data_IF_466875822802
#
_entry.id   IF_466875822802
#
_cell.length_a   1.000
_cell.length_b   1.000
_cell.length_c   1.000
_cell.angle_alpha   90.00
_cell.angle_beta   90.00
_cell.angle_gamma   90.00
#
_symmetry.space_group_name_H-M   'P 1'
#
loop_
_entity.id
_entity.type
_entity.pdbx_description
1 polymer ?
2 non-polymer ?
3 water ?
#
# COMPACT_ATOMS: atom_id res chain seq x y z
N UNK A 24 25.84 10.97 -2.15
CA UNK A 24 25.62 10.72 -3.63
C UNK A 24 24.15 10.87 -4.07
N UNK A 25 23.22 10.29 -3.30
CA UNK A 25 21.77 10.42 -3.56
C UNK A 25 21.18 11.61 -2.82
N UNK A 26 20.41 12.42 -3.54
CA UNK A 26 19.79 13.61 -3.03
C UNK A 26 18.31 13.56 -3.34
N UNK A 27 17.48 13.88 -2.35
CA UNK A 27 16.04 14.01 -2.55
C UNK A 27 15.66 15.47 -2.58
N UNK A 28 15.14 15.88 -3.74
CA UNK A 28 14.73 17.25 -3.96
C UNK A 28 13.30 17.44 -3.56
N UNK A 29 13.06 17.52 -2.26
CA UNK A 29 11.72 17.56 -1.73
C UNK A 29 11.63 18.18 -0.36
N UNK A 30 10.56 18.94 -0.14
CA UNK A 30 10.22 19.46 1.18
C UNK A 30 9.23 18.56 1.95
N UNK A 31 8.88 17.40 1.39
CA UNK A 31 7.85 16.50 1.95
C UNK A 31 8.40 15.46 2.93
N UNK A 32 7.82 15.41 4.15
CA UNK A 32 8.34 14.44 5.13
C UNK A 32 8.01 12.97 4.81
N UNK A 33 6.90 12.73 4.10
CA UNK A 33 6.53 11.37 3.73
C UNK A 33 7.39 10.87 2.57
N UNK A 34 7.79 11.75 1.65
CA UNK A 34 8.73 11.32 0.62
C UNK A 34 10.06 10.87 1.24
N UNK A 35 10.54 11.62 2.21
CA UNK A 35 11.69 11.22 2.98
C UNK A 35 11.49 9.84 3.62
N UNK A 36 10.39 9.67 4.34
CA UNK A 36 10.11 8.40 4.98
C UNK A 36 10.09 7.26 3.96
N UNK A 37 9.47 7.49 2.80
CA UNK A 37 9.40 6.45 1.76
C UNK A 37 10.74 6.07 1.19
N UNK A 38 11.53 7.09 0.85
CA UNK A 38 12.88 6.84 0.32
C UNK A 38 13.73 6.02 1.29
N UNK A 39 13.50 6.19 2.59
CA UNK A 39 14.25 5.43 3.61
C UNK A 39 14.07 3.93 3.46
N UNK A 40 12.93 3.52 2.88
CA UNK A 40 12.69 2.10 2.66
C UNK A 40 13.77 1.45 1.82
N UNK A 41 14.43 2.23 0.98
CA UNK A 41 15.47 1.70 0.09
C UNK A 41 16.83 1.51 0.77
N UNK A 42 17.00 2.07 1.97
CA UNK A 42 18.20 1.95 2.79
C UNK A 42 19.50 2.43 2.09
N UNK A 43 19.37 3.47 1.28
CA UNK A 43 20.50 4.11 0.65
C UNK A 43 20.67 5.46 1.34
N UNK A 44 21.91 5.82 1.62
CA UNK A 44 22.20 7.13 2.19
C UNK A 44 21.70 8.22 1.24
N UNK A 45 21.06 9.23 1.79
CA UNK A 45 20.70 10.42 1.03
C UNK A 45 20.59 11.62 1.94
N UNK A 46 20.62 12.79 1.34
CA UNK A 46 20.27 14.04 1.97
C UNK A 46 19.10 14.69 1.25
N UNK A 47 18.35 15.50 1.97
CA UNK A 47 17.25 16.27 1.37
C UNK A 47 17.60 17.72 1.20
N UNK A 48 16.95 18.34 0.23
CA UNK A 48 17.08 19.76 0.04
C UNK A 48 15.81 20.23 -0.63
N UNK A 49 15.42 21.47 -0.33
CA UNK A 49 14.22 22.05 -0.90
C UNK A 49 14.50 22.57 -2.32
N UNK A 50 13.72 22.10 -3.30
CA UNK A 50 13.91 22.54 -4.69
C UNK A 50 13.32 23.91 -4.96
N UNK A 51 13.76 24.50 -6.07
CA UNK A 51 13.36 25.83 -6.52
C UNK A 51 12.59 25.77 -7.85
N UNK A 52 11.26 25.67 -7.76
CA UNK A 52 10.39 25.50 -8.95
C UNK A 52 9.10 26.32 -8.86
N UNK A 53 8.54 26.65 -10.04
CA UNK A 53 7.19 27.20 -10.11
C UNK A 53 6.19 26.04 -10.19
N UNK A 54 5.49 25.76 -9.08
CA UNK A 54 4.51 24.66 -9.01
C UNK A 54 3.16 25.00 -9.66
N UNK A 55 2.99 26.26 -10.05
CA UNK A 55 1.76 26.72 -10.70
C UNK A 55 1.53 25.97 -12.01
N UNK A 56 0.38 25.28 -12.13
CA UNK A 56 -0.01 24.73 -13.42
C UNK A 56 -0.06 25.82 -14.50
N UNK A 57 0.44 25.48 -15.67
CA UNK A 57 0.47 26.40 -16.79
C UNK A 57 -0.79 26.16 -17.60
N UNK A 58 -1.06 27.07 -18.53
CA UNK A 58 -2.32 27.07 -19.29
C UNK A 58 -2.38 25.85 -20.20
N UNK A 59 -3.49 25.11 -20.12
CA UNK A 59 -3.70 23.90 -20.93
C UNK A 59 -2.81 22.69 -20.59
N UNK A 60 -1.96 22.84 -19.57
CA UNK A 60 -1.08 21.75 -19.10
C UNK A 60 -1.91 20.63 -18.50
N UNK A 61 -1.74 19.40 -19.00
CA UNK A 61 -2.51 18.29 -18.51
C UNK A 61 -1.93 17.80 -17.16
N UNK A 62 -2.68 16.97 -16.43
CA UNK A 62 -2.17 16.46 -15.15
C UNK A 62 -0.85 15.72 -15.28
N UNK A 63 -0.73 14.84 -16.27
CA UNK A 63 0.51 14.11 -16.48
C UNK A 63 1.64 15.03 -16.90
N UNK A 64 1.36 16.04 -17.72
CA UNK A 64 2.39 16.99 -18.11
C UNK A 64 2.90 17.77 -16.92
N UNK A 65 1.98 18.19 -16.07
CA UNK A 65 2.33 18.93 -14.86
C UNK A 65 3.27 18.13 -13.96
N UNK A 66 2.90 16.90 -13.62
CA UNK A 66 3.74 16.18 -12.65
C UNK A 66 5.08 15.76 -13.25
N UNK A 67 5.11 15.43 -14.54
CA UNK A 67 6.39 15.20 -15.24
C UNK A 67 7.29 16.44 -15.22
N UNK A 68 6.73 17.59 -15.60
CA UNK A 68 7.48 18.85 -15.58
C UNK A 68 8.04 19.13 -14.19
N UNK A 69 7.17 19.14 -13.19
CA UNK A 69 7.56 19.43 -11.80
C UNK A 69 8.59 18.45 -11.26
N UNK A 70 8.47 17.17 -11.59
CA UNK A 70 9.44 16.20 -11.08
C UNK A 70 10.84 16.56 -11.63
N UNK A 71 10.90 16.76 -12.94
CA UNK A 71 12.15 17.10 -13.65
C UNK A 71 12.74 18.42 -13.18
N UNK A 72 11.88 19.42 -13.01
CA UNK A 72 12.31 20.73 -12.51
C UNK A 72 12.85 20.70 -11.10
N UNK A 73 12.18 19.97 -10.20
CA UNK A 73 12.71 19.85 -8.84
C UNK A 73 14.12 19.27 -8.79
N UNK A 74 14.33 18.17 -9.51
CA UNK A 74 15.59 17.47 -9.55
C UNK A 74 16.66 18.37 -10.15
N UNK A 75 16.33 19.02 -11.26
CA UNK A 75 17.30 19.92 -11.91
C UNK A 75 17.63 21.21 -11.18
N UNK A 76 16.72 21.68 -10.33
CA UNK A 76 16.95 22.91 -9.59
C UNK A 76 18.08 22.79 -8.55
N UNK A 77 18.50 21.58 -8.23
CA UNK A 77 19.58 21.38 -7.27
C UNK A 77 20.94 21.04 -7.92
N UNK A 78 20.99 21.06 -9.25
CA UNK A 78 22.19 20.67 -10.01
C UNK A 78 23.42 21.52 -9.68
N UNK A 79 23.21 22.81 -9.41
CA UNK A 79 24.33 23.70 -9.09
C UNK A 79 24.78 23.46 -7.64
N UNK A 80 23.83 23.21 -6.74
CA UNK A 80 24.17 22.90 -5.34
C UNK A 80 24.79 21.51 -5.20
N UNK A 81 24.37 20.57 -6.06
CA UNK A 81 24.76 19.17 -5.95
C UNK A 81 25.18 18.68 -7.32
N UNK A 82 26.41 19.05 -7.73
CA UNK A 82 26.85 18.87 -9.12
C UNK A 82 27.50 17.53 -9.49
N UNK A 83 27.51 16.57 -8.58
CA UNK A 83 28.13 15.29 -8.82
C UNK A 83 27.33 14.21 -8.10
N UNK A 84 26.02 14.18 -8.37
CA UNK A 84 25.05 13.48 -7.55
C UNK A 84 23.89 12.89 -8.38
N UNK A 85 23.14 11.99 -7.75
CA UNK A 85 21.89 11.50 -8.30
C UNK A 85 20.79 12.23 -7.54
N UNK A 86 19.95 12.98 -8.25
CA UNK A 86 18.98 13.82 -7.60
C UNK A 86 17.57 13.36 -7.98
N UNK A 87 16.75 13.12 -6.97
CA UNK A 87 15.37 12.64 -7.17
C UNK A 87 14.38 13.74 -7.03
N UNK A 88 13.50 13.83 -8.02
CA UNK A 88 12.40 14.77 -7.96
C UNK A 88 11.11 14.00 -8.14
N UNK A 89 10.05 14.46 -7.48
CA UNK A 89 8.73 13.81 -7.59
C UNK A 89 7.64 14.84 -7.37
N UNK A 90 6.49 14.62 -8.00
CA UNK A 90 5.32 15.45 -7.80
C UNK A 90 4.09 14.58 -8.01
N UNK A 91 3.00 14.95 -7.36
CA UNK A 91 1.78 14.17 -7.48
C UNK A 91 0.58 15.10 -7.61
N UNK A 92 -0.37 14.69 -8.45
CA UNK A 92 -1.66 15.32 -8.53
C UNK A 92 -2.80 14.32 -8.48
N UNK A 93 -3.91 14.83 -8.02
CA UNK A 93 -5.12 14.07 -7.80
C UNK A 93 -6.11 14.55 -8.86
N UNK A 94 -6.68 13.60 -9.58
CA UNK A 94 -7.57 13.92 -10.70
C UNK A 94 -8.93 13.24 -10.50
N UNK A 95 -9.96 14.06 -10.53
CA UNK A 95 -11.35 13.66 -10.34
C UNK A 95 -12.11 14.16 -11.56
N UNK A 96 -12.68 13.24 -12.33
CA UNK A 96 -13.44 13.60 -13.54
C UNK A 96 -12.63 14.53 -14.45
N UNK A 97 -11.38 14.15 -14.71
CA UNK A 97 -10.49 14.88 -15.61
C UNK A 97 -9.90 16.18 -15.08
N UNK A 98 -10.31 16.60 -13.89
CA UNK A 98 -9.89 17.88 -13.32
C UNK A 98 -8.95 17.68 -12.16
N UNK A 99 -7.86 18.45 -12.18
CA UNK A 99 -6.93 18.45 -11.08
C UNK A 99 -7.69 18.94 -9.87
N UNK A 100 -7.52 18.25 -8.74
CA UNK A 100 -8.23 18.57 -7.52
C UNK A 100 -7.22 18.83 -6.42
N UNK A 101 -7.32 19.99 -5.77
CA UNK A 101 -6.37 20.37 -4.75
C UNK A 101 -6.86 20.01 -3.36
N UNK A 102 -6.19 20.58 -2.36
CA UNK A 102 -6.56 20.42 -0.96
C UNK A 102 -7.90 21.11 -0.75
N UNK A 103 -8.82 20.49 0.02
CA UNK A 103 -10.12 21.12 0.25
C UNK A 103 -10.08 22.39 1.10
N UNK A 104 -9.26 22.37 2.15
CA UNK A 104 -9.08 23.50 3.05
C UNK A 104 -10.27 23.70 4.00
N UNK A 105 -11.51 23.49 3.54
CA UNK A 105 -12.68 23.57 4.44
C UNK A 105 -13.41 22.25 4.48
N UNK A 106 -14.16 22.04 5.55
CA UNK A 106 -14.97 20.83 5.69
C UNK A 106 -16.01 20.74 4.58
N UNK A 107 -16.59 21.88 4.18
CA UNK A 107 -17.55 21.94 3.05
C UNK A 107 -16.92 21.40 1.76
N UNK A 108 -15.73 21.88 1.44
CA UNK A 108 -15.01 21.42 0.26
C UNK A 108 -14.58 19.95 0.38
N UNK A 109 -14.25 19.49 1.59
CA UNK A 109 -13.92 18.07 1.80
C UNK A 109 -15.12 17.19 1.49
N UNK A 110 -16.30 17.58 1.97
CA UNK A 110 -17.50 16.81 1.66
C UNK A 110 -17.79 16.82 0.17
N UNK A 111 -17.61 17.97 -0.46
CA UNK A 111 -17.80 18.10 -1.91
C UNK A 111 -16.89 17.13 -2.68
N UNK A 112 -15.61 17.14 -2.34
CA UNK A 112 -14.66 16.26 -3.04
C UNK A 112 -15.06 14.80 -2.92
N UNK A 113 -15.49 14.39 -1.73
CA UNK A 113 -15.86 13.01 -1.46
C UNK A 113 -17.15 12.64 -2.17
N UNK A 114 -18.07 13.60 -2.34
CA UNK A 114 -19.26 13.38 -3.18
C UNK A 114 -18.88 13.14 -4.60
N UNK A 115 -17.88 13.86 -5.09
CA UNK A 115 -17.36 13.63 -6.44
C UNK A 115 -16.64 12.26 -6.56
N UNK A 116 -15.93 11.87 -5.50
CA UNK A 116 -15.22 10.56 -5.42
C UNK A 116 -16.18 9.36 -5.34
N UNK A 117 -17.32 9.55 -4.67
CA UNK A 117 -18.26 8.48 -4.42
C UNK A 117 -18.68 7.76 -5.70
N UNK A 118 -18.60 6.44 -5.66
CA UNK A 118 -18.92 5.57 -6.80
C UNK A 118 -18.10 5.85 -8.05
N UNK A 119 -16.93 6.45 -7.87
CA UNK A 119 -16.12 6.96 -8.96
C UNK A 119 -14.70 6.42 -8.76
N UNK A 120 -13.82 6.74 -9.70
CA UNK A 120 -12.41 6.41 -9.62
C UNK A 120 -11.63 7.73 -9.50
N UNK A 121 -10.80 7.84 -8.47
CA UNK A 121 -9.90 8.96 -8.32
C UNK A 121 -8.55 8.48 -8.82
N UNK A 122 -7.93 9.24 -9.71
CA UNK A 122 -6.65 8.90 -10.28
C UNK A 122 -5.60 9.86 -9.78
N UNK A 123 -4.54 9.30 -9.24
CA UNK A 123 -3.34 10.03 -8.90
C UNK A 123 -2.29 9.79 -9.94
N UNK A 124 -1.71 10.87 -10.47
CA UNK A 124 -0.53 10.77 -11.32
C UNK A 124 0.67 11.23 -10.53
N UNK A 125 1.71 10.41 -10.50
CA UNK A 125 2.91 10.70 -9.76
C UNK A 125 4.08 10.71 -10.74
N UNK A 126 4.66 11.89 -10.93
CA UNK A 126 5.86 12.05 -11.76
C UNK A 126 7.10 11.80 -10.93
N UNK A 127 8.09 11.23 -11.59
CA UNK A 127 9.35 10.89 -10.97
C UNK A 127 10.48 11.26 -11.92
N UNK A 128 11.54 11.85 -11.39
CA UNK A 128 12.73 12.11 -12.21
C UNK A 128 13.96 11.76 -11.40
N UNK A 129 14.93 11.13 -12.05
CA UNK A 129 16.28 11.01 -11.54
C UNK A 129 17.26 11.73 -12.48
N UNK A 130 17.90 12.77 -11.96
CA UNK A 130 18.90 13.54 -12.69
C UNK A 130 20.30 13.25 -12.14
N UNK A 131 21.17 12.76 -13.00
CA UNK A 131 22.57 12.60 -12.67
C UNK A 131 23.28 13.89 -13.06
N UNK A 132 23.67 14.67 -12.07
CA UNK A 132 24.27 15.97 -12.33
C UNK A 132 25.72 15.81 -12.80
N UNK A 133 26.33 14.65 -12.55
CA UNK A 133 27.71 14.37 -12.98
C UNK A 133 27.84 14.14 -14.48
N UNK A 134 26.94 13.34 -15.06
CA UNK A 134 26.96 13.05 -16.51
C UNK A 134 25.76 13.63 -17.28
N UNK A 135 24.83 14.25 -16.55
CA UNK A 135 23.68 14.90 -17.16
C UNK A 135 22.50 14.01 -17.58
N UNK A 136 22.56 12.72 -17.28
CA UNK A 136 21.50 11.81 -17.71
C UNK A 136 20.22 12.12 -16.89
N UNK A 137 19.11 12.32 -17.58
CA UNK A 137 17.81 12.55 -16.94
C UNK A 137 16.89 11.41 -17.30
N UNK A 138 16.23 10.82 -16.29
CA UNK A 138 15.19 9.83 -16.54
C UNK A 138 13.93 10.34 -15.90
N UNK A 139 12.79 10.15 -16.57
CA UNK A 139 11.54 10.66 -16.06
C UNK A 139 10.48 9.59 -16.32
N UNK A 140 9.46 9.57 -15.48
CA UNK A 140 8.36 8.64 -15.63
C UNK A 140 7.16 9.24 -14.92
N UNK A 141 5.96 8.93 -15.41
CA UNK A 141 4.72 9.28 -14.73
C UNK A 141 3.98 7.97 -14.53
N UNK A 142 3.55 7.71 -13.30
CA UNK A 142 2.90 6.45 -12.96
C UNK A 142 1.53 6.76 -12.37
N UNK A 143 0.46 6.12 -12.89
CA UNK A 143 -0.86 6.40 -12.34
C UNK A 143 -1.20 5.44 -11.22
N UNK A 144 -2.15 5.83 -10.40
CA UNK A 144 -2.73 4.93 -9.44
C UNK A 144 -4.20 5.28 -9.29
N UNK A 145 -5.06 4.27 -9.38
CA UNK A 145 -6.52 4.48 -9.38
C UNK A 145 -7.13 3.97 -8.07
N UNK A 146 -7.91 4.83 -7.42
CA UNK A 146 -8.58 4.48 -6.20
C UNK A 146 -10.07 4.41 -6.55
N UNK A 147 -10.62 3.20 -6.50
CA UNK A 147 -12.05 2.96 -6.82
C UNK A 147 -12.84 3.11 -5.54
N UNK A 148 -13.77 4.07 -5.50
CA UNK A 148 -14.59 4.31 -4.33
C UNK A 148 -15.87 3.50 -4.28
N UNK A 149 -16.27 3.15 -3.08
CA UNK A 149 -17.62 2.70 -2.82
C UNK A 149 -18.59 3.82 -3.10
N UNK A 150 -19.85 3.47 -3.29
CA UNK A 150 -20.93 4.45 -3.31
C UNK A 150 -21.17 4.80 -1.88
N UNK A 151 -20.96 6.07 -1.53
CA UNK A 151 -21.00 6.52 -0.14
C UNK A 151 -22.29 7.26 0.12
N UNK A 152 -22.79 7.14 1.34
CA UNK A 152 -23.98 7.90 1.78
C UNK A 152 -23.51 9.26 2.26
N UNK A 153 -24.45 10.20 2.36
CA UNK A 153 -24.15 11.50 2.93
C UNK A 153 -23.63 11.36 4.36
N UNK A 154 -24.21 10.45 5.13
CA UNK A 154 -23.81 10.22 6.50
C UNK A 154 -22.37 9.73 6.57
N UNK A 155 -22.04 8.77 5.70
CA UNK A 155 -20.66 8.27 5.63
C UNK A 155 -19.67 9.40 5.35
N UNK A 156 -19.99 10.23 4.35
CA UNK A 156 -19.15 11.35 3.99
C UNK A 156 -18.95 12.31 5.16
N UNK A 157 -20.05 12.64 5.84
CA UNK A 157 -20.01 13.58 6.96
C UNK A 157 -19.16 12.99 8.07
N UNK A 158 -19.37 11.70 8.35
CA UNK A 158 -18.62 11.04 9.43
C UNK A 158 -17.11 10.93 9.18
N UNK A 159 -16.74 10.59 7.95
CA UNK A 159 -15.33 10.50 7.58
C UNK A 159 -14.66 11.87 7.76
N UNK A 160 -15.29 12.92 7.24
CA UNK A 160 -14.66 14.24 7.31
C UNK A 160 -14.50 14.69 8.76
N UNK A 161 -15.52 14.46 9.58
CA UNK A 161 -15.49 14.84 11.00
C UNK A 161 -14.45 14.05 11.81
N UNK A 162 -14.26 12.77 11.47
CA UNK A 162 -13.29 11.93 12.18
C UNK A 162 -11.87 12.17 11.68
N UNK A 163 -11.71 12.33 10.37
CA UNK A 163 -10.39 12.33 9.74
C UNK A 163 -9.83 13.75 9.53
N UNK A 164 -10.73 14.72 9.34
CA UNK A 164 -10.35 16.11 9.03
C UNK A 164 -9.31 16.23 7.92
N UNK A 165 -9.59 15.68 6.72
CA UNK A 165 -8.58 15.60 5.68
C UNK A 165 -8.45 16.90 4.90
N UNK A 166 -8.37 18.01 5.62
CA UNK A 166 -8.50 19.33 5.00
C UNK A 166 -7.26 19.72 4.20
N UNK A 167 -6.13 19.06 4.42
CA UNK A 167 -4.93 19.35 3.65
C UNK A 167 -4.48 18.17 2.78
N UNK A 168 -5.42 17.26 2.50
CA UNK A 168 -5.21 16.16 1.56
C UNK A 168 -5.97 16.43 0.29
N UNK A 169 -5.26 16.52 -0.84
CA UNK A 169 -5.93 16.62 -2.13
C UNK A 169 -6.82 15.40 -2.34
N UNK A 170 -8.10 15.64 -2.67
CA UNK A 170 -9.08 14.55 -2.79
C UNK A 170 -9.83 14.24 -1.50
N UNK A 171 -9.34 14.77 -0.39
CA UNK A 171 -10.04 14.75 0.91
C UNK A 171 -10.11 13.39 1.58
N UNK A 172 -9.11 12.55 1.33
CA UNK A 172 -9.00 11.26 2.02
C UNK A 172 -7.53 10.88 2.15
N UNK A 173 -7.28 9.97 3.09
CA UNK A 173 -5.95 9.45 3.42
C UNK A 173 -5.96 7.95 3.15
N UNK A 174 -5.34 7.55 2.04
CA UNK A 174 -5.38 6.15 1.58
C UNK A 174 -4.66 5.16 2.50
N UNK A 175 -3.66 5.65 3.21
CA UNK A 175 -2.85 4.74 4.05
C UNK A 175 -3.49 4.51 5.42
N UNK A 176 -4.56 5.24 5.75
CA UNK A 176 -5.20 5.08 7.06
C UNK A 176 -6.67 4.72 7.00
N UNK A 177 -7.47 5.55 7.65
CA UNK A 177 -8.90 5.33 7.81
C UNK A 177 -9.63 5.43 6.49
N UNK A 178 -9.01 6.01 5.47
CA UNK A 178 -9.58 6.11 4.14
C UNK A 178 -9.94 4.77 3.48
N UNK A 179 -9.27 3.71 3.90
CA UNK A 179 -9.57 2.33 3.45
C UNK A 179 -11.05 2.00 3.63
N UNK A 180 -11.71 2.69 4.56
CA UNK A 180 -13.14 2.49 4.81
C UNK A 180 -14.06 2.95 3.70
N UNK A 181 -13.50 3.72 2.76
CA UNK A 181 -14.22 4.34 1.66
C UNK A 181 -14.08 3.63 0.33
N UNK A 182 -13.13 2.71 0.23
CA UNK A 182 -12.70 2.19 -1.06
C UNK A 182 -13.32 0.83 -1.45
N UNK A 183 -13.46 0.61 -2.74
CA UNK A 183 -13.86 -0.71 -3.25
C UNK A 183 -12.64 -1.51 -3.66
N UNK A 184 -11.69 -0.83 -4.29
CA UNK A 184 -10.43 -1.42 -4.65
C UNK A 184 -9.40 -0.36 -5.02
N UNK A 185 -8.16 -0.81 -5.06
CA UNK A 185 -6.99 0.01 -5.35
C UNK A 185 -6.31 -0.65 -6.53
N UNK A 186 -6.00 0.13 -7.56
CA UNK A 186 -5.50 -0.40 -8.82
C UNK A 186 -4.26 0.39 -9.27
N UNK A 187 -3.10 -0.26 -9.16
CA UNK A 187 -1.85 0.37 -9.60
C UNK A 187 -0.67 -0.53 -9.38
N UNK A 188 0.45 -0.15 -9.98
CA UNK A 188 1.65 -0.97 -9.98
C UNK A 188 2.26 -1.08 -8.60
N UNK A 189 2.20 0.01 -7.83
CA UNK A 189 3.02 0.16 -6.64
C UNK A 189 2.25 1.04 -5.63
N UNK A 190 1.88 0.49 -4.48
CA UNK A 190 1.22 1.23 -3.39
C UNK A 190 1.95 2.49 -2.92
N UNK A 191 3.28 2.50 -3.01
CA UNK A 191 4.05 3.65 -2.67
C UNK A 191 3.75 4.86 -3.55
N UNK A 192 3.41 4.59 -4.80
CA UNK A 192 3.10 5.61 -5.78
C UNK A 192 1.91 6.42 -5.28
N UNK A 193 0.91 5.74 -4.74
CA UNK A 193 -0.23 6.42 -4.15
C UNK A 193 0.22 7.32 -2.99
N UNK A 194 1.13 6.85 -2.14
CA UNK A 194 1.63 7.66 -1.02
C UNK A 194 2.52 8.83 -1.47
N UNK A 195 3.07 8.77 -2.68
CA UNK A 195 3.70 9.94 -3.32
C UNK A 195 5.12 9.75 -3.85
N UNK A 196 5.65 8.53 -3.78
CA UNK A 196 6.96 8.22 -4.40
C UNK A 196 6.93 6.82 -5.03
N UNK A 197 7.07 6.74 -6.37
CA UNK A 197 7.03 5.45 -7.08
C UNK A 197 8.34 4.70 -6.90
N UNK A 198 8.39 3.80 -5.94
CA UNK A 198 9.64 3.21 -5.50
C UNK A 198 10.12 2.12 -6.41
N UNK A 199 9.20 1.32 -6.95
CA UNK A 199 9.57 0.34 -7.96
C UNK A 199 10.18 1.08 -9.16
N UNK A 200 9.52 2.14 -9.60
CA UNK A 200 10.08 2.91 -10.74
C UNK A 200 11.43 3.56 -10.37
N UNK A 201 11.53 4.11 -9.17
CA UNK A 201 12.79 4.70 -8.70
C UNK A 201 13.94 3.68 -8.65
N UNK A 202 13.66 2.50 -8.11
CA UNK A 202 14.65 1.43 -8.10
C UNK A 202 15.20 1.12 -9.47
N UNK A 203 14.31 1.02 -10.46
CA UNK A 203 14.69 0.84 -11.85
C UNK A 203 15.61 1.96 -12.37
N UNK A 204 15.26 3.22 -12.09
CA UNK A 204 16.11 4.34 -12.48
C UNK A 204 17.47 4.29 -11.78
N UNK A 205 17.49 3.89 -10.52
CA UNK A 205 18.76 3.80 -9.77
C UNK A 205 19.66 2.68 -10.34
N UNK A 206 19.06 1.56 -10.68
CA UNK A 206 19.83 0.47 -11.31
C UNK A 206 20.42 0.92 -12.65
N UNK A 207 19.63 1.63 -13.44
CA UNK A 207 20.11 2.20 -14.70
C UNK A 207 21.30 3.17 -14.52
N UNK A 208 21.42 3.77 -13.35
CA UNK A 208 22.60 4.58 -13.01
C UNK A 208 23.66 3.82 -12.21
N UNK A 209 23.56 2.50 -12.14
CA UNK A 209 24.55 1.69 -11.42
C UNK A 209 24.49 1.87 -9.91
N UNK A 210 23.32 2.23 -9.37
CA UNK A 210 23.14 2.34 -7.94
C UNK A 210 21.95 1.52 -7.46
N UNK A 211 22.03 0.22 -7.67
CA UNK A 211 21.03 -0.73 -7.16
C UNK A 211 21.02 -0.69 -5.63
N UNK A 212 19.84 -0.49 -5.02
CA UNK A 212 19.79 -0.55 -3.57
C UNK A 212 20.31 -1.87 -3.03
N UNK A 213 20.19 -2.94 -3.83
CA UNK A 213 20.65 -4.28 -3.46
C UNK A 213 22.15 -4.48 -3.67
N UNK A 214 22.81 -3.61 -4.45
CA UNK A 214 24.27 -3.68 -4.63
C UNK A 214 24.98 -3.28 -3.34
N UNK B 24 -16.18 -5.78 22.33
CA UNK B 24 -17.05 -6.40 21.29
C UNK B 24 -16.25 -7.03 20.14
N UNK B 25 -15.25 -6.33 19.64
CA UNK B 25 -14.43 -6.82 18.53
C UNK B 25 -13.14 -7.50 19.01
N UNK B 26 -12.89 -8.72 18.49
CA UNK B 26 -11.75 -9.52 18.86
C UNK B 26 -10.95 -9.95 17.64
N UNK B 27 -9.63 -9.80 17.72
CA UNK B 27 -8.73 -10.27 16.67
C UNK B 27 -8.06 -11.55 17.18
N UNK B 28 -8.38 -12.68 16.54
CA UNK B 28 -7.76 -13.97 16.83
C UNK B 28 -6.39 -14.08 16.19
N UNK B 29 -5.46 -13.30 16.71
CA UNK B 29 -4.09 -13.24 16.22
C UNK B 29 -3.25 -12.48 17.24
N UNK B 30 -2.00 -12.90 17.42
CA UNK B 30 -1.01 -12.10 18.15
C UNK B 30 0.05 -11.50 17.21
N UNK B 31 -0.23 -11.48 15.91
CA UNK B 31 0.65 -10.86 14.93
C UNK B 31 0.61 -9.34 15.13
N UNK B 32 1.78 -8.71 15.31
CA UNK B 32 1.78 -7.25 15.44
C UNK B 32 1.41 -6.55 14.11
N UNK B 33 1.70 -7.18 12.98
CA UNK B 33 1.28 -6.65 11.68
C UNK B 33 -0.24 -6.61 11.54
N UNK B 34 -0.91 -7.70 11.91
CA UNK B 34 -2.37 -7.76 11.80
C UNK B 34 -2.99 -6.77 12.75
N UNK B 35 -2.41 -6.68 13.94
CA UNK B 35 -2.90 -5.76 14.97
C UNK B 35 -2.85 -4.33 14.45
N UNK B 36 -1.68 -3.93 13.92
CA UNK B 36 -1.49 -2.60 13.33
C UNK B 36 -2.49 -2.29 12.23
N UNK B 37 -2.76 -3.27 11.38
CA UNK B 37 -3.68 -3.09 10.26
C UNK B 37 -5.10 -2.87 10.74
N UNK B 38 -5.55 -3.70 11.67
CA UNK B 38 -6.90 -3.54 12.23
C UNK B 38 -7.10 -2.17 12.91
N UNK B 39 -6.05 -1.67 13.54
CA UNK B 39 -6.13 -0.36 14.20
C UNK B 39 -6.48 0.76 13.23
N UNK B 40 -6.20 0.56 11.94
CA UNK B 40 -6.60 1.56 10.91
C UNK B 40 -8.09 1.82 10.85
N UNK B 41 -8.90 0.85 11.28
CA UNK B 41 -10.36 0.99 11.22
C UNK B 41 -10.92 1.77 12.42
N UNK B 42 -10.06 2.07 13.42
CA UNK B 42 -10.44 2.92 14.55
C UNK B 42 -11.57 2.32 15.42
N UNK B 43 -11.76 1.01 15.36
CA UNK B 43 -12.70 0.30 16.24
C UNK B 43 -11.87 -0.36 17.32
N UNK B 44 -12.26 -0.20 18.58
CA UNK B 44 -11.50 -0.81 19.68
C UNK B 44 -11.62 -2.32 19.61
N UNK B 45 -10.51 -3.02 19.88
CA UNK B 45 -10.53 -4.47 19.87
C UNK B 45 -9.55 -5.02 20.89
N UNK B 46 -9.68 -6.31 21.14
CA UNK B 46 -8.74 -7.06 21.94
C UNK B 46 -8.14 -8.20 21.11
N UNK B 47 -6.84 -8.47 21.29
CA UNK B 47 -6.19 -9.62 20.63
C UNK B 47 -6.21 -10.86 21.50
N UNK B 48 -6.24 -12.03 20.85
CA UNK B 48 -6.08 -13.30 21.56
C UNK B 48 -5.51 -14.36 20.60
N UNK B 49 -4.56 -15.14 21.09
CA UNK B 49 -3.97 -16.21 20.30
C UNK B 49 -4.98 -17.36 20.09
N UNK B 50 -5.28 -17.71 18.84
CA UNK B 50 -6.21 -18.81 18.57
C UNK B 50 -5.65 -20.22 18.84
N UNK B 51 -4.33 -20.40 18.76
CA UNK B 51 -3.72 -21.74 18.92
C UNK B 51 -4.32 -22.80 17.97
N UNK B 52 -4.26 -22.54 16.66
CA UNK B 52 -4.75 -23.48 15.65
C UNK B 52 -3.55 -24.09 14.90
N UNK B 53 -3.62 -25.38 14.62
CA UNK B 53 -2.60 -26.05 13.81
C UNK B 53 -2.80 -25.68 12.34
N UNK B 54 -1.83 -24.98 11.77
CA UNK B 54 -1.94 -24.46 10.40
C UNK B 54 -1.34 -25.38 9.33
N UNK B 55 -1.10 -26.65 9.67
CA UNK B 55 -0.51 -27.59 8.71
C UNK B 55 -1.47 -27.91 7.56
N UNK B 56 -1.05 -27.67 6.31
CA UNK B 56 -1.90 -28.01 5.17
C UNK B 56 -2.23 -29.49 5.15
N UNK B 57 -3.45 -29.83 4.72
CA UNK B 57 -3.83 -31.23 4.52
C UNK B 57 -3.43 -31.67 3.11
N UNK B 58 -3.46 -32.99 2.90
CA UNK B 58 -2.90 -33.61 1.68
C UNK B 58 -3.40 -33.01 0.36
N UNK B 59 -4.69 -33.12 0.08
CA UNK B 59 -5.23 -32.63 -1.20
C UNK B 59 -5.97 -31.29 -1.03
N UNK B 60 -5.39 -30.39 -0.25
CA UNK B 60 -6.01 -29.12 0.09
C UNK B 60 -5.42 -28.01 -0.78
N UNK B 61 -6.25 -27.25 -1.46
CA UNK B 61 -5.77 -26.13 -2.26
C UNK B 61 -5.36 -24.95 -1.35
N UNK B 62 -4.53 -24.04 -1.84
CA UNK B 62 -4.17 -22.83 -1.08
C UNK B 62 -5.39 -22.04 -0.62
N UNK B 63 -6.36 -21.88 -1.52
CA UNK B 63 -7.59 -21.17 -1.20
C UNK B 63 -8.38 -21.85 -0.08
N UNK B 64 -8.57 -23.17 -0.20
CA UNK B 64 -9.30 -23.96 0.81
C UNK B 64 -8.64 -23.86 2.18
N UNK B 65 -7.32 -23.99 2.19
CA UNK B 65 -6.53 -23.96 3.41
C UNK B 65 -6.71 -22.66 4.23
N UNK B 66 -6.46 -21.52 3.59
CA UNK B 66 -6.56 -20.24 4.32
C UNK B 66 -8.00 -19.93 4.70
N UNK B 67 -8.96 -20.37 3.88
CA UNK B 67 -10.37 -20.24 4.23
C UNK B 67 -10.70 -20.98 5.53
N UNK B 68 -10.25 -22.24 5.59
CA UNK B 68 -10.47 -23.11 6.74
C UNK B 68 -9.78 -22.55 7.96
N UNK B 69 -8.52 -22.16 7.80
CA UNK B 69 -7.73 -21.67 8.89
C UNK B 69 -8.30 -20.36 9.45
N UNK B 70 -8.78 -19.48 8.58
CA UNK B 70 -9.39 -18.23 9.05
C UNK B 70 -10.62 -18.50 9.92
N UNK B 71 -11.52 -19.32 9.40
CA UNK B 71 -12.69 -19.80 10.13
C UNK B 71 -12.38 -20.45 11.46
N UNK B 72 -11.44 -21.38 11.46
CA UNK B 72 -11.12 -22.09 12.70
C UNK B 72 -10.55 -21.15 13.74
N UNK B 73 -9.70 -20.21 13.32
CA UNK B 73 -9.08 -19.27 14.25
C UNK B 73 -10.14 -18.43 14.94
N UNK B 74 -11.14 -18.00 14.19
CA UNK B 74 -12.24 -17.20 14.73
C UNK B 74 -13.15 -18.04 15.62
N UNK B 75 -13.50 -19.21 15.13
CA UNK B 75 -14.35 -20.14 15.90
C UNK B 75 -13.65 -20.70 17.14
N UNK B 76 -12.34 -20.86 17.11
CA UNK B 76 -11.63 -21.40 18.27
C UNK B 76 -11.77 -20.54 19.53
N UNK B 77 -12.05 -19.25 19.36
CA UNK B 77 -12.16 -18.31 20.49
C UNK B 77 -13.60 -18.06 20.94
N UNK B 78 -14.56 -18.78 20.36
CA UNK B 78 -15.98 -18.48 20.60
C UNK B 78 -16.43 -18.68 22.05
N UNK B 79 -15.83 -19.61 22.78
CA UNK B 79 -16.23 -19.85 24.17
C UNK B 79 -15.55 -18.84 25.10
N UNK B 80 -14.26 -18.56 24.90
CA UNK B 80 -13.56 -17.52 25.67
C UNK B 80 -14.14 -16.13 25.40
N UNK B 81 -14.71 -15.94 24.22
CA UNK B 81 -15.32 -14.67 23.79
C UNK B 81 -16.66 -14.94 23.14
N UNK B 82 -17.68 -15.25 23.96
CA UNK B 82 -18.95 -15.82 23.51
C UNK B 82 -20.04 -14.83 23.12
N UNK B 83 -19.79 -13.55 23.29
CA UNK B 83 -20.67 -12.49 22.78
C UNK B 83 -19.89 -11.42 22.01
N UNK B 84 -19.33 -11.81 20.87
CA UNK B 84 -18.33 -11.00 20.16
C UNK B 84 -18.30 -11.23 18.65
N UNK B 85 -17.78 -10.22 17.94
CA UNK B 85 -17.36 -10.37 16.56
C UNK B 85 -15.88 -10.71 16.60
N UNK B 86 -15.55 -11.90 16.10
CA UNK B 86 -14.20 -12.41 16.13
C UNK B 86 -13.64 -12.48 14.71
N UNK B 87 -12.48 -11.89 14.53
CA UNK B 87 -11.83 -11.87 13.23
C UNK B 87 -10.77 -12.94 13.18
N UNK B 88 -10.86 -13.81 12.17
CA UNK B 88 -9.79 -14.77 11.89
C UNK B 88 -9.19 -14.50 10.51
N UNK B 89 -7.88 -14.73 10.40
CA UNK B 89 -7.18 -14.58 9.14
C UNK B 89 -6.00 -15.54 8.98
N UNK B 90 -5.71 -15.92 7.76
CA UNK B 90 -4.57 -16.80 7.48
C UNK B 90 -4.05 -16.47 6.11
N UNK B 91 -2.76 -16.67 5.89
CA UNK B 91 -2.16 -16.36 4.63
C UNK B 91 -1.10 -17.41 4.26
N UNK B 92 -1.04 -17.75 2.98
CA UNK B 92 0.05 -18.56 2.46
C UNK B 92 0.48 -17.95 1.16
N UNK B 93 1.67 -18.29 0.68
CA UNK B 93 1.98 -17.99 -0.71
C UNK B 93 2.27 -19.27 -1.47
N UNK B 94 2.15 -19.18 -2.78
CA UNK B 94 2.31 -20.31 -3.64
C UNK B 94 3.48 -20.01 -4.56
N UNK B 95 4.46 -20.90 -4.55
CA UNK B 95 5.64 -20.77 -5.39
C UNK B 95 5.66 -21.93 -6.38
N UNK B 96 5.23 -21.65 -7.62
CA UNK B 96 5.01 -22.67 -8.66
C UNK B 96 4.14 -23.82 -8.12
N UNK B 97 2.94 -23.47 -7.69
CA UNK B 97 1.97 -24.45 -7.18
C UNK B 97 2.28 -25.10 -5.83
N UNK B 98 3.34 -24.69 -5.14
CA UNK B 98 3.66 -25.22 -3.81
C UNK B 98 3.34 -24.23 -2.67
N UNK B 99 2.54 -24.65 -1.71
CA UNK B 99 2.15 -23.83 -0.55
C UNK B 99 3.35 -23.62 0.36
N UNK B 100 3.54 -22.38 0.81
CA UNK B 100 4.69 -22.01 1.64
C UNK B 100 4.26 -21.13 2.82
N UNK B 105 14.60 -20.58 8.38
CA UNK B 105 16.03 -20.32 8.28
C UNK B 105 16.33 -19.31 7.18
N UNK B 106 17.45 -18.61 7.33
CA UNK B 106 17.97 -17.75 6.26
C UNK B 106 18.51 -18.57 5.09
N UNK B 107 18.67 -19.87 5.31
CA UNK B 107 19.18 -20.79 4.28
C UNK B 107 18.18 -21.00 3.13
N UNK B 108 16.90 -21.11 3.46
CA UNK B 108 15.87 -21.34 2.44
C UNK B 108 15.53 -20.08 1.64
N UNK B 109 15.58 -18.93 2.31
CA UNK B 109 15.31 -17.64 1.68
C UNK B 109 16.10 -17.47 0.39
N UNK B 110 17.38 -17.83 0.40
CA UNK B 110 18.19 -17.80 -0.82
C UNK B 110 17.59 -18.62 -1.96
N UNK B 111 17.03 -19.78 -1.63
CA UNK B 111 16.37 -20.67 -2.60
C UNK B 111 14.96 -20.18 -2.93
N UNK B 112 14.21 -19.86 -1.87
CA UNK B 112 12.85 -19.34 -1.94
C UNK B 112 12.73 -18.02 -2.74
N UNK B 113 13.72 -17.14 -2.61
CA UNK B 113 13.83 -15.98 -3.47
C UNK B 113 14.29 -16.42 -4.85
N UNK B 114 15.19 -17.41 -4.88
CA UNK B 114 15.60 -18.01 -6.15
C UNK B 114 14.40 -18.60 -6.90
N UNK B 115 13.48 -19.22 -6.15
CA UNK B 115 12.23 -19.74 -6.75
C UNK B 115 11.32 -18.61 -7.23
N UNK B 116 11.13 -17.59 -6.39
CA UNK B 116 10.33 -16.40 -6.74
C UNK B 116 10.85 -15.62 -7.94
N UNK B 117 12.17 -15.66 -8.17
CA UNK B 117 12.83 -14.83 -9.17
C UNK B 117 12.24 -14.91 -10.56
N UNK B 118 11.89 -13.76 -11.12
CA UNK B 118 11.29 -13.66 -12.41
C UNK B 118 9.89 -14.24 -12.51
N UNK B 119 9.25 -14.55 -11.39
CA UNK B 119 7.93 -15.17 -11.39
C UNK B 119 6.88 -14.33 -10.69
N UNK B 120 5.62 -14.66 -10.96
CA UNK B 120 4.50 -14.08 -10.24
C UNK B 120 4.19 -15.03 -9.07
N UNK B 121 4.34 -14.54 -7.85
CA UNK B 121 4.01 -15.29 -6.67
C UNK B 121 2.67 -14.81 -6.10
N UNK B 122 1.72 -15.74 -5.98
CA UNK B 122 0.39 -15.42 -5.50
C UNK B 122 0.28 -15.70 -4.02
N UNK B 123 -0.15 -14.69 -3.27
CA UNK B 123 -0.54 -14.85 -1.88
C UNK B 123 -2.04 -15.03 -1.79
N UNK B 124 -2.48 -15.99 -0.96
CA UNK B 124 -3.88 -16.15 -0.63
C UNK B 124 -4.10 -15.79 0.83
N UNK B 125 -5.05 -14.90 1.07
CA UNK B 125 -5.35 -14.44 2.41
C UNK B 125 -6.83 -14.69 2.70
N UNK B 126 -7.08 -15.56 3.69
CA UNK B 126 -8.42 -15.89 4.12
C UNK B 126 -8.80 -14.98 5.28
N UNK B 127 -10.08 -14.67 5.35
CA UNK B 127 -10.63 -13.79 6.36
C UNK B 127 -11.97 -14.33 6.77
N UNK B 128 -12.20 -14.38 8.08
CA UNK B 128 -13.51 -14.75 8.64
C UNK B 128 -13.90 -13.77 9.71
N UNK B 129 -15.19 -13.41 9.72
CA UNK B 129 -15.79 -12.64 10.78
C UNK B 129 -16.89 -13.53 11.36
N UNK B 130 -16.71 -13.95 12.60
CA UNK B 130 -17.62 -14.83 13.29
C UNK B 130 -18.29 -14.08 14.41
N UNK B 131 -19.61 -14.04 14.34
CA UNK B 131 -20.39 -13.49 15.42
C UNK B 131 -20.71 -14.62 16.40
N UNK B 132 -19.98 -14.66 17.53
CA UNK B 132 -20.14 -15.72 18.54
C UNK B 132 -21.43 -15.59 19.35
N UNK B 133 -22.08 -14.43 19.28
CA UNK B 133 -23.41 -14.24 19.90
C UNK B 133 -24.46 -15.07 19.18
N UNK B 134 -24.58 -14.88 17.86
CA UNK B 134 -25.63 -15.54 17.05
C UNK B 134 -25.16 -16.56 16.02
N UNK B 135 -23.86 -16.83 15.99
CA UNK B 135 -23.31 -17.84 15.09
C UNK B 135 -23.17 -17.48 13.61
N UNK B 136 -23.51 -16.25 13.23
CA UNK B 136 -23.42 -15.84 11.84
C UNK B 136 -21.94 -15.78 11.43
N UNK B 137 -21.63 -16.38 10.28
CA UNK B 137 -20.26 -16.42 9.78
C UNK B 137 -20.14 -15.80 8.39
N UNK B 138 -19.11 -14.95 8.23
CA UNK B 138 -18.75 -14.44 6.92
C UNK B 138 -17.33 -14.83 6.62
N UNK B 139 -17.10 -15.27 5.39
CA UNK B 139 -15.76 -15.65 4.96
C UNK B 139 -15.44 -15.10 3.59
N UNK B 140 -14.14 -14.94 3.33
CA UNK B 140 -13.67 -14.46 2.06
C UNK B 140 -12.21 -14.83 1.93
N UNK B 141 -11.79 -15.15 0.71
CA UNK B 141 -10.39 -15.40 0.42
C UNK B 141 -10.01 -14.42 -0.69
N UNK B 142 -8.93 -13.69 -0.51
CA UNK B 142 -8.55 -12.69 -1.48
C UNK B 142 -7.11 -12.92 -1.94
N UNK B 143 -6.90 -13.00 -3.27
CA UNK B 143 -5.57 -13.20 -3.80
C UNK B 143 -4.82 -11.87 -3.96
N UNK B 144 -3.50 -11.95 -3.98
CA UNK B 144 -2.65 -10.80 -4.25
C UNK B 144 -1.41 -11.35 -4.96
N UNK B 145 -1.08 -10.77 -6.10
CA UNK B 145 0.03 -11.24 -6.92
C UNK B 145 1.22 -10.30 -6.76
N UNK B 146 2.36 -10.89 -6.44
CA UNK B 146 3.62 -10.18 -6.45
C UNK B 146 4.45 -10.64 -7.64
N UNK B 147 4.70 -9.73 -8.57
CA UNK B 147 5.53 -9.97 -9.74
C UNK B 147 6.96 -9.64 -9.36
N UNK B 148 7.82 -10.65 -9.31
CA UNK B 148 9.22 -10.43 -8.93
C UNK B 148 10.06 -10.09 -10.15
N UNK B 149 11.04 -9.23 -9.94
CA UNK B 149 12.07 -8.96 -10.94
C UNK B 149 12.88 -10.22 -11.15
N UNK B 150 13.51 -10.35 -12.31
CA UNK B 150 14.57 -11.33 -12.47
C UNK B 150 15.68 -10.94 -11.50
N UNK B 151 16.02 -11.82 -10.56
CA UNK B 151 17.06 -11.52 -9.60
C UNK B 151 18.36 -12.26 -9.96
N UNK B 152 19.50 -11.63 -9.65
CA UNK B 152 20.81 -12.31 -9.72
C UNK B 152 21.09 -12.93 -8.34
N UNK B 153 22.07 -13.84 -8.27
CA UNK B 153 22.41 -14.47 -6.99
C UNK B 153 22.88 -13.42 -5.98
N UNK B 154 23.65 -12.45 -6.46
CA UNK B 154 24.20 -11.38 -5.60
C UNK B 154 23.09 -10.61 -4.87
N UNK B 155 22.15 -10.10 -5.67
CA UNK B 155 20.96 -9.41 -5.16
C UNK B 155 20.29 -10.23 -4.06
N UNK B 156 20.00 -11.48 -4.38
CA UNK B 156 19.36 -12.41 -3.44
C UNK B 156 20.20 -12.54 -2.16
N UNK B 157 21.51 -12.69 -2.35
CA UNK B 157 22.48 -12.73 -1.24
C UNK B 157 22.43 -11.44 -0.43
N UNK B 158 22.60 -10.32 -1.11
CA UNK B 158 22.56 -9.02 -0.44
C UNK B 158 21.27 -8.79 0.34
N UNK B 159 20.13 -9.21 -0.22
CA UNK B 159 18.83 -9.00 0.44
C UNK B 159 18.67 -9.83 1.71
N UNK B 160 19.04 -11.11 1.64
CA UNK B 160 19.01 -11.99 2.81
C UNK B 160 19.96 -11.45 3.88
N UNK B 161 21.18 -11.10 3.47
CA UNK B 161 22.16 -10.46 4.39
C UNK B 161 21.50 -9.31 5.17
N UNK B 162 20.76 -8.45 4.47
CA UNK B 162 19.97 -7.38 5.10
C UNK B 162 18.55 -7.86 5.44
N UNK B 172 9.38 -11.65 3.32
CA UNK B 172 9.93 -10.35 2.94
C UNK B 172 8.98 -9.19 3.27
N UNK B 173 9.57 -8.03 3.56
CA UNK B 173 8.81 -6.82 3.89
C UNK B 173 8.35 -6.12 2.60
N UNK B 174 7.10 -6.37 2.20
CA UNK B 174 6.52 -5.73 1.02
C UNK B 174 6.23 -4.24 1.27
N UNK B 175 6.02 -3.87 2.55
CA UNK B 175 5.87 -2.47 2.96
C UNK B 175 7.22 -1.79 3.21
N UNK B 176 8.31 -2.54 3.08
CA UNK B 176 9.65 -2.01 3.34
C UNK B 176 10.64 -2.27 2.22
N UNK B 177 11.77 -2.90 2.57
CA UNK B 177 12.90 -3.07 1.67
C UNK B 177 12.66 -4.09 0.57
N UNK B 178 11.66 -4.95 0.76
CA UNK B 178 11.28 -5.92 -0.28
C UNK B 178 10.82 -5.29 -1.60
N UNK B 179 10.46 -4.01 -1.56
CA UNK B 179 10.10 -3.29 -2.77
C UNK B 179 11.23 -3.33 -3.82
N UNK B 180 12.47 -3.47 -3.35
CA UNK B 180 13.63 -3.61 -4.27
C UNK B 180 13.63 -4.88 -5.11
N UNK B 181 12.76 -5.82 -4.78
CA UNK B 181 12.67 -7.11 -5.50
C UNK B 181 11.56 -7.21 -6.52
N UNK B 182 10.62 -6.26 -6.50
CA UNK B 182 9.37 -6.36 -7.26
C UNK B 182 9.33 -5.55 -8.56
N UNK B 183 8.62 -6.10 -9.53
CA UNK B 183 8.31 -5.46 -10.79
C UNK B 183 6.93 -4.78 -10.69
N UNK B 184 6.02 -5.43 -9.96
CA UNK B 184 4.62 -4.99 -9.90
C UNK B 184 3.88 -5.73 -8.80
N UNK B 185 2.96 -5.03 -8.14
CA UNK B 185 2.07 -5.60 -7.13
C UNK B 185 0.63 -5.51 -7.65
N UNK B 186 -0.07 -6.64 -7.70
CA UNK B 186 -1.39 -6.68 -8.33
C UNK B 186 -2.41 -7.34 -7.44
N UNK B 187 -3.38 -6.55 -6.99
CA UNK B 187 -4.45 -7.07 -6.15
C UNK B 187 -5.40 -5.98 -5.74
N UNK B 188 -6.53 -6.38 -5.16
CA UNK B 188 -7.56 -5.44 -4.75
C UNK B 188 -7.09 -4.45 -3.71
N UNK B 189 -6.26 -4.93 -2.77
CA UNK B 189 -6.03 -4.23 -1.52
C UNK B 189 -4.60 -4.52 -1.02
N UNK B 190 -3.71 -3.51 -1.02
CA UNK B 190 -2.34 -3.75 -0.50
C UNK B 190 -2.28 -4.23 0.96
N UNK B 191 -3.29 -3.93 1.78
CA UNK B 191 -3.35 -4.43 3.13
C UNK B 191 -3.42 -5.97 3.20
N UNK B 192 -4.09 -6.56 2.22
CA UNK B 192 -4.18 -8.00 2.10
C UNK B 192 -2.81 -8.66 2.02
N UNK B 193 -1.90 -8.01 1.31
CA UNK B 193 -0.57 -8.55 1.12
C UNK B 193 0.13 -8.59 2.46
N UNK B 194 -0.04 -7.54 3.26
CA UNK B 194 0.58 -7.43 4.58
C UNK B 194 -0.03 -8.40 5.57
N UNK B 195 -1.30 -8.74 5.36
CA UNK B 195 -1.90 -9.88 6.04
C UNK B 195 -3.34 -9.78 6.51
N UNK B 196 -4.02 -8.67 6.25
CA UNK B 196 -5.41 -8.54 6.64
C UNK B 196 -6.19 -7.85 5.53
N UNK B 197 -7.23 -8.52 4.98
CA UNK B 197 -7.93 -7.85 3.89
C UNK B 197 -8.91 -6.81 4.44
N UNK B 198 -8.45 -5.59 4.56
CA UNK B 198 -9.25 -4.58 5.28
C UNK B 198 -10.47 -4.10 4.51
N UNK B 199 -10.37 -3.96 3.20
CA UNK B 199 -11.56 -3.57 2.41
C UNK B 199 -12.65 -4.63 2.62
N UNK B 200 -12.26 -5.90 2.49
CA UNK B 200 -13.21 -7.01 2.64
C UNK B 200 -13.77 -7.05 4.07
N UNK B 201 -12.90 -6.82 5.06
CA UNK B 201 -13.34 -6.75 6.45
C UNK B 201 -14.33 -5.64 6.71
N UNK B 202 -14.10 -4.45 6.13
CA UNK B 202 -15.07 -3.36 6.27
C UNK B 202 -16.47 -3.76 5.77
N UNK B 203 -16.52 -4.44 4.63
CA UNK B 203 -17.80 -4.91 4.08
C UNK B 203 -18.49 -5.86 5.04
N UNK B 204 -17.73 -6.83 5.58
CA UNK B 204 -18.26 -7.78 6.58
C UNK B 204 -18.79 -7.06 7.82
N UNK B 205 -18.03 -6.08 8.31
CA UNK B 205 -18.46 -5.25 9.42
C UNK B 205 -19.73 -4.46 9.11
N UNK B 206 -19.80 -3.86 7.91
CA UNK B 206 -21.02 -3.19 7.47
C UNK B 206 -22.26 -4.13 7.52
N UNK B 207 -22.10 -5.37 7.08
CA UNK B 207 -23.18 -6.35 7.16
C UNK B 207 -23.61 -6.65 8.56
N UNK B 208 -22.68 -6.64 9.50
CA UNK B 208 -22.99 -6.87 10.91
C UNK B 208 -23.44 -5.58 11.62
N UNK B 209 -23.74 -4.55 10.84
CA UNK B 209 -24.17 -3.26 11.38
C UNK B 209 -23.13 -2.51 12.18
N UNK B 210 -21.84 -2.73 11.86
CA UNK B 210 -20.74 -2.03 12.52
C UNK B 210 -19.80 -1.36 11.48
N UNK B 211 -20.38 -0.61 10.57
CA UNK B 211 -19.60 0.23 9.63
C UNK B 211 -18.61 1.03 10.46
N UNK B 212 -17.29 0.86 10.20
CA UNK B 212 -16.33 1.68 10.91
C UNK B 212 -16.63 3.19 10.85
N UNK B 213 -17.32 3.62 9.81
CA UNK B 213 -17.63 5.02 9.61
C UNK B 213 -18.69 5.55 10.59
N UNK B 214 -19.47 4.67 11.22
CA UNK B 214 -20.56 5.07 12.14
C UNK B 214 -20.13 5.06 13.61
X LIG C 1 -27.17 9.56 1.26
X LIG D 1 -2.80 -15.28 13.30
#
# INVERSE_FOLDING_TARGET
MGSSHHHHHHSSGRENLYFQGMPKLILASTSPWRRALLEKLQISFECAAPEVDETPRSDESPRQLVLRLAQEKAQSLASRYPDHLIIGSAQVCVLDGEITGKPLTEENARLQLRKASGNIVTFYTGLALFNSANGHLQTEVEPFDVHFRHLSEAEIDNYVRKEHPLHCAGSFKSEGFGITLFERLEGRDPNTLVGLPLIALCQMLRREGKNPLMG
MGSSHHHHHHSSGRENLYFQGMPKLILASTSPWRRALLEKLQISFECAAPEVDETPRSDESPRQLVLRLAQEKAQSLASRYPDHLIIGSAQVCVLDGEITGKPLTEENARLQLRKASGNIVTFYTGLALFNSANGHLQTEVEPFDVHFRHLSEAEIDNYVRKEHPLHCAGSFKSEGFGITLFERLEGRDPNTLVGLPLIALCQMLRREGKNPLMG
UNX UNK
UNX UNK
#
